data_IF_849043232244
#
_entry.id   IF_849043232244
#
_cell.length_a   1.000
_cell.length_b   1.000
_cell.length_c   1.000
_cell.angle_alpha   90.00
_cell.angle_beta   90.00
_cell.angle_gamma   90.00
#
_symmetry.space_group_name_H-M   'P 1'
#
loop_
_entity.id
_entity.type
_entity.pdbx_description
1 polymer ?
#
# COMPACT_ATOMS: atom_id res chain seq x y z
N UNK A 1 1.76 -6.38 32.32
CA UNK A 1 3.39 -6.67 31.61
C UNK A 1 3.40 -5.51 30.53
N UNK A 2 4.39 -4.73 31.35
CA UNK A 2 4.87 -3.31 30.17
C UNK A 2 5.14 -3.99 28.95
N UNK A 3 5.37 -3.98 27.90
CA UNK A 3 5.72 -4.44 26.37
C UNK A 3 6.48 -3.62 26.19
N UNK A 4 7.58 -3.72 26.12
CA UNK A 4 8.79 -2.90 25.56
C UNK A 4 8.70 -3.15 23.99
N UNK A 5 8.60 -2.54 23.21
CA UNK A 5 8.54 -2.25 21.84
C UNK A 5 9.95 -1.58 21.50
N UNK A 6 10.83 -2.84 20.19
CA UNK A 6 11.86 -2.23 19.53
C UNK A 6 12.00 -0.89 19.36
N UNK A 7 12.82 -0.08 19.44
CA UNK A 7 13.11 1.17 18.54
C UNK A 7 13.08 1.07 17.16
N UNK A 8 12.66 1.93 16.62
CA UNK A 8 11.97 1.48 15.13
C UNK A 8 12.21 3.47 14.94
N UNK A 9 12.63 3.50 13.08
CA UNK A 9 12.38 5.01 12.77
C UNK A 9 10.88 5.31 12.18
N UNK A 10 10.76 6.27 12.44
CA UNK A 10 8.72 6.71 11.86
C UNK A 10 8.61 6.87 10.23
N UNK A 11 7.79 6.30 10.63
CA UNK A 11 7.23 6.08 8.91
C UNK A 11 5.70 6.93 8.69
N UNK A 12 5.03 7.69 7.70
CA UNK A 12 4.16 7.85 7.50
C UNK A 12 3.22 6.97 6.50
N UNK A 13 2.48 6.57 6.92
CA UNK A 13 1.06 6.09 5.37
C UNK A 13 0.21 6.64 5.33
N UNK A 14 0.00 8.09 4.56
CA UNK A 14 -0.72 8.73 4.57
C UNK A 14 -0.78 10.17 5.67
N UNK A 15 -2.04 9.91 6.94
CA UNK A 15 -1.61 10.53 8.04
C UNK A 15 -1.77 9.67 9.43
N UNK A 16 -1.54 8.05 8.72
CA UNK A 16 -0.97 7.34 10.12
C UNK A 16 0.63 7.05 10.19
N UNK A 17 1.05 7.39 11.83
CA UNK A 17 2.40 7.17 11.89
C UNK A 17 2.59 5.37 12.07
N UNK A 18 3.36 5.12 11.81
CA UNK A 18 4.43 3.58 11.97
C UNK A 18 6.02 3.86 12.19
N UNK A 19 5.73 3.10 13.46
CA UNK A 19 6.83 3.31 14.47
C UNK A 19 7.17 4.43 15.08
N UNK A 20 8.45 4.37 15.96
CA UNK A 20 9.15 5.34 17.32
C UNK A 20 8.20 5.33 17.81
N UNK A 21 7.45 4.71 18.63
CA UNK A 21 6.85 5.21 19.42
C UNK A 21 5.07 4.86 19.53
N UNK A 22 4.56 5.25 17.99
CA UNK A 22 3.34 5.19 17.24
C UNK A 22 2.29 3.89 17.66
N UNK A 23 1.15 4.00 18.05
CA UNK A 23 0.37 2.93 18.21
C UNK A 23 0.61 1.76 17.16
N UNK A 24 0.63 0.40 17.26
CA UNK A 24 0.38 -0.51 16.35
C UNK A 24 -0.82 -0.01 15.17
N UNK A 25 -0.87 0.38 14.00
CA UNK A 25 -1.82 0.59 13.37
C UNK A 25 -2.61 -0.57 12.83
N UNK A 26 -3.98 -0.82 13.01
CA UNK A 26 -4.47 -2.15 12.01
C UNK A 26 -4.76 -1.86 11.14
N UNK A 27 -3.95 -2.40 10.38
CA UNK A 27 -4.22 -2.96 8.63
C UNK A 27 -5.36 -3.67 8.07
N UNK A 28 -5.85 -3.60 7.22
CA UNK A 28 -6.67 -5.01 6.54
C UNK A 28 -5.97 -5.01 4.78
N UNK A 29 -6.76 -5.96 4.32
CA UNK A 29 -7.23 -5.84 2.39
C UNK A 29 -8.11 -6.05 2.44
N UNK A 30 -8.91 -5.58 0.91
CA UNK A 30 -9.78 -5.61 0.39
C UNK A 30 -10.06 -7.31 -0.33
N UNK A 31 -11.15 -7.63 -0.36
CA UNK A 31 -11.50 -8.65 -1.35
C UNK A 31 -12.45 -8.57 -2.52
N UNK A 32 -12.43 -7.30 -3.31
CA UNK A 32 -13.27 -7.13 -3.96
C UNK A 32 -12.19 -6.55 -5.24
N UNK A 33 -12.48 -6.48 -6.07
CA UNK A 33 -12.14 -6.54 -7.64
C UNK A 33 -11.97 -4.82 -7.65
N UNK A 34 -10.96 -4.45 -7.33
CA UNK A 34 -10.32 -3.16 -7.47
C UNK A 34 -10.87 -2.03 -8.30
N UNK A 35 -11.55 -2.65 -9.56
CA UNK A 35 -11.88 -2.14 -11.21
C UNK A 35 -13.21 -1.75 -10.61
N UNK A 36 -14.01 -2.49 -9.37
CA UNK A 36 -15.75 -1.93 -9.09
C UNK A 36 -14.96 -1.15 -7.87
N UNK A 37 -14.80 -0.07 -8.32
CA UNK A 37 -14.62 1.42 -7.64
C UNK A 37 -15.62 1.70 -6.49
N UNK A 38 -16.73 1.24 -6.89
CA UNK A 38 -18.30 1.74 -5.54
C UNK A 38 -18.27 0.60 -5.09
N UNK A 39 -18.19 -0.81 -4.84
CA UNK A 39 -18.03 -2.05 -4.34
C UNK A 39 -16.33 -2.17 -3.59
N UNK A 40 -15.27 -1.55 -3.92
CA UNK A 40 -14.35 -1.52 -2.83
C UNK A 40 -14.69 -0.13 -2.21
N UNK A 41 -14.94 0.62 -2.14
CA UNK A 41 -14.94 2.13 -1.50
C UNK A 41 -16.19 1.72 -0.26
N UNK A 42 -17.13 0.86 -0.69
CA UNK A 42 -18.47 0.17 0.55
C UNK A 42 -17.34 -0.46 1.26
N UNK A 43 -16.81 -1.31 0.61
CA UNK A 43 -15.93 -2.30 1.87
C UNK A 43 -14.75 -1.20 2.47
N UNK A 44 -14.49 -0.64 2.08
CA UNK A 44 -13.45 0.45 2.60
C UNK A 44 -13.80 0.89 3.88
N UNK A 45 -15.43 1.80 3.73
CA UNK A 45 -16.02 2.21 4.59
C UNK A 45 -16.27 1.36 6.08
N UNK A 46 -16.82 0.47 5.34
CA UNK A 46 -16.93 -0.89 6.62
C UNK A 46 -16.03 -0.98 7.48
N UNK A 47 -14.69 -1.14 7.14
CA UNK A 47 -13.68 -1.50 7.71
C UNK A 47 -12.90 -0.62 8.10
N UNK A 48 -13.33 0.73 7.60
CA UNK A 48 -13.23 1.86 8.72
C UNK A 48 -13.49 2.03 9.99
N UNK A 49 -15.08 1.93 9.77
CA UNK A 49 -15.80 2.00 10.94
C UNK A 49 -15.33 0.65 11.98
N UNK A 50 -14.92 0.28 11.89
CA UNK A 50 -15.22 -1.06 12.55
C UNK A 50 -13.17 -0.68 13.04
N UNK A 51 -13.03 -0.05 13.00
CA UNK A 51 -10.87 0.43 13.64
C UNK A 51 -10.08 0.21 12.42
N UNK A 52 -10.20 0.01 11.23
CA UNK A 52 -9.23 -0.26 10.22
C UNK A 52 -8.69 0.96 9.78
N UNK A 53 -7.12 0.90 10.04
CA UNK A 53 -6.18 2.28 9.81
C UNK A 53 -5.95 2.08 8.71
N UNK A 54 -5.37 1.71 7.76
CA UNK A 54 -4.87 1.53 6.88
C UNK A 54 -5.31 0.42 5.90
N UNK A 55 -5.98 0.85 4.56
CA UNK A 55 -6.40 -0.31 3.44
C UNK A 55 -5.71 -0.64 2.93
N UNK A 56 -5.34 -2.12 2.05
CA UNK A 56 -4.52 -2.84 1.18
C UNK A 56 -5.31 -3.27 0.21
N UNK A 57 -4.80 -2.94 -1.04
CA UNK A 57 -6.22 -3.33 -2.25
C UNK A 57 -5.21 -3.95 -3.35
N UNK A 58 -5.72 -4.58 -4.28
CA UNK A 58 -4.52 -5.47 -5.21
C UNK A 58 -4.94 -5.00 -6.67
N UNK A 59 -3.68 -4.60 -7.05
CA UNK A 59 -3.33 -4.59 -8.41
C UNK A 59 -2.76 -5.28 -9.15
N UNK A 60 -3.87 -5.65 -10.55
CA UNK A 60 -3.26 -7.02 -11.16
C UNK A 60 -3.07 -6.56 -12.83
N UNK A 61 -3.75 -5.30 -12.86
CA UNK A 61 -3.73 -5.03 -14.30
C UNK A 61 -3.84 -3.23 -13.87
N UNK A 62 -4.01 -2.70 -15.64
CA UNK A 62 -3.65 -1.26 -15.32
C UNK A 62 -4.95 -0.87 -15.32
N UNK A 63 -6.19 -1.04 -15.17
CA UNK A 63 -6.93 -0.59 -15.15
C UNK A 63 -7.45 -0.47 -13.83
N UNK A 64 -7.33 -1.59 -12.59
CA UNK A 64 -7.05 -1.64 -11.60
C UNK A 64 -5.88 -0.49 -10.46
N UNK A 65 -4.87 -0.43 -11.38
CA UNK A 65 -4.10 0.83 -11.16
C UNK A 65 -4.55 2.39 -11.78
N UNK A 66 -5.30 2.23 -12.31
CA UNK A 66 -5.99 3.42 -12.45
C UNK A 66 -7.02 3.87 -11.50
N UNK A 67 -8.17 2.65 -11.16
CA UNK A 67 -9.31 2.82 -9.88
C UNK A 67 -8.47 3.12 -8.47
N UNK A 68 -7.04 2.88 -8.33
CA UNK A 68 -6.57 3.58 -7.08
C UNK A 68 -6.53 4.95 -6.91
N UNK A 69 -6.57 5.65 -8.07
CA UNK A 69 -6.26 7.25 -7.40
C UNK A 69 -7.85 7.35 -7.69
N UNK A 70 -8.47 7.11 -8.01
CA UNK A 70 -10.24 6.92 -7.61
C UNK A 70 -10.65 6.55 -6.48
N UNK A 71 -10.11 5.64 -6.09
CA UNK A 71 -10.32 5.04 -4.95
C UNK A 71 -9.49 5.57 -3.84
N UNK A 72 -8.24 6.03 -3.64
CA UNK A 72 -7.95 7.22 -2.65
C UNK A 72 -8.22 8.57 -2.37
N UNK A 73 -9.01 9.25 -3.65
CA UNK A 73 -9.24 10.41 -3.26
C UNK A 73 -10.66 10.38 -2.63
N UNK A 74 -11.35 9.26 -2.29
CA UNK A 74 -12.43 8.90 -1.49
C UNK A 74 -12.72 8.34 -0.85
N UNK A 75 -11.12 7.36 -0.21
CA UNK A 75 -10.78 6.31 1.18
C UNK A 75 -10.80 7.32 2.14
N UNK A 76 -12.01 7.31 3.40
CA UNK A 76 -11.61 7.25 4.58
C UNK A 76 -10.41 7.17 5.11
N UNK A 77 -9.31 6.40 4.89
CA UNK A 77 -8.01 5.64 5.66
C UNK A 77 -7.25 5.95 4.19
N UNK A 78 -5.49 6.01 4.65
CA UNK A 78 -4.67 5.81 3.44
C UNK A 78 -4.82 4.61 3.02
N UNK A 79 -4.51 4.23 1.48
CA UNK A 79 -4.71 2.97 0.36
C UNK A 79 -3.34 2.92 0.68
N UNK A 80 -2.98 1.49 0.09
CA UNK A 80 -1.68 0.49 -0.26
C UNK A 80 -1.96 -0.09 -1.32
N UNK A 81 -1.14 0.09 -2.46
CA UNK A 81 -1.46 -0.76 -3.56
C UNK A 81 -0.60 -1.93 -3.61
N UNK A 82 -1.16 -3.15 -3.62
CA UNK A 82 -0.59 -4.55 -3.86
C UNK A 82 0.47 -5.05 -5.02
N UNK A 83 1.35 -4.93 -5.43
CA UNK A 83 1.67 -5.22 -6.91
C UNK A 83 2.69 -6.38 -6.81
N UNK A 84 2.54 -7.23 -7.36
CA UNK A 84 3.30 -8.72 -7.66
C UNK A 84 4.15 -8.62 -8.65
N UNK A 85 4.08 -8.25 -9.49
CA UNK A 85 5.23 -8.27 -11.12
C UNK A 85 5.69 -7.90 -11.67
N UNK A 86 4.24 -6.54 -11.99
CA UNK A 86 4.45 -5.23 -13.13
C UNK A 86 4.78 -4.07 -12.45
N UNK A 87 5.85 -3.91 -12.63
CA UNK A 87 6.95 -2.02 -12.50
C UNK A 87 5.96 -1.37 -12.73
N UNK A 88 5.48 -1.38 -13.91
CA UNK A 88 4.47 -0.45 -14.64
C UNK A 88 3.12 -0.11 -13.42
N UNK A 89 2.48 -0.45 -13.15
CA UNK A 89 1.42 -0.61 -11.95
C UNK A 89 1.71 -0.16 -10.77
N UNK A 90 3.38 -0.25 -10.59
CA UNK A 90 3.80 0.75 -9.58
C UNK A 90 3.99 1.98 -9.81
N UNK A 91 4.40 2.05 -10.76
CA UNK A 91 4.59 3.78 -11.42
C UNK A 91 3.38 4.24 -11.87
N UNK A 92 2.23 3.80 -11.89
CA UNK A 92 0.83 4.09 -12.51
C UNK A 92 0.09 4.74 -11.66
N UNK A 93 0.11 3.77 -10.00
CA UNK A 93 -0.47 3.74 -8.80
C UNK A 93 0.33 5.10 -7.86
N UNK A 94 1.87 5.35 -8.35
CA UNK A 94 2.14 6.46 -7.79
C UNK A 94 1.64 7.75 -8.09
N UNK A 95 1.52 7.48 -9.17
CA UNK A 95 1.16 8.90 -10.09
C UNK A 95 -0.29 9.32 -9.78
N UNK A 96 -0.78 7.80 -9.16
CA UNK A 96 -2.43 7.71 -8.82
C UNK A 96 -2.48 8.61 -7.60
N UNK A 97 -1.43 8.90 -6.41
CA UNK A 97 -0.97 9.38 -5.54
C UNK A 97 -1.42 8.26 -4.41
N UNK A 98 -1.27 7.00 -4.69
CA UNK A 98 -1.44 6.04 -3.17
C UNK A 98 -0.50 6.25 -2.38
N UNK A 99 -0.84 6.06 -1.06
CA UNK A 99 -0.19 6.68 0.29
C UNK A 99 1.17 5.65 0.50
N UNK A 100 0.93 4.64 -0.14
CA UNK A 100 2.32 3.50 -0.34
C UNK A 100 2.03 2.25 -0.97
N UNK A 101 3.08 1.38 -1.65
CA UNK A 101 3.02 0.47 -1.97
C UNK A 101 3.68 -0.78 -1.22
N UNK A 102 3.34 -2.02 -1.64
CA UNK A 102 3.92 -3.60 -1.45
C UNK A 102 4.24 -3.73 -2.51
N UNK A 103 5.39 -4.07 -2.73
CA UNK A 103 6.33 -4.96 -3.77
C UNK A 103 6.71 -5.94 -3.03
N UNK A 104 7.07 -7.06 -3.62
CA UNK A 104 8.19 -8.52 -3.45
C UNK A 104 9.08 -8.09 -4.68
N UNK A 105 10.40 -7.87 -4.37
CA UNK A 105 11.71 -7.42 -5.09
C UNK A 105 11.71 -9.03 -5.81
N UNK A 106 11.62 -9.99 -5.72
CA UNK A 106 11.81 -10.96 -5.77
C UNK A 106 10.76 -11.37 -7.38
N UNK A 107 9.82 -11.18 -7.37
CA UNK A 107 8.73 -10.95 -8.09
C UNK A 107 8.71 -9.82 -8.83
N UNK A 108 9.26 -8.81 -9.08
CA UNK A 108 9.20 -7.92 -10.23
C UNK A 108 10.32 -8.10 -11.07
N UNK A 109 11.10 -8.57 -10.96
CA UNK A 109 12.23 -8.88 -11.49
C UNK A 109 13.64 -8.00 -11.22
N UNK A 110 14.15 -7.47 -12.76
CA UNK A 110 15.15 -6.64 -12.52
C UNK A 110 15.49 -5.48 -11.66
N UNK A 111 17.00 -5.52 -11.30
CA UNK A 111 17.13 -4.26 -10.39
C UNK A 111 16.86 -3.05 -11.16
N UNK A 112 16.72 -2.91 -12.58
CA UNK A 112 16.50 -1.79 -12.92
C UNK A 112 15.35 -1.40 -13.04
N UNK A 113 14.30 -2.45 -13.13
CA UNK A 113 12.91 -2.02 -12.66
C UNK A 113 12.24 -1.86 -11.64
N UNK A 114 13.18 -2.49 -10.11
CA UNK A 114 12.87 -2.18 -9.06
C UNK A 114 13.36 -0.71 -8.61
N UNK A 115 14.50 -0.48 -8.98
CA UNK A 115 15.03 1.22 -9.02
C UNK A 115 13.90 1.83 -9.43
N UNK A 116 13.50 2.17 -10.46
CA UNK A 116 12.26 2.63 -11.18
C UNK A 116 11.51 3.08 -10.09
N UNK A 117 10.97 2.24 -9.53
CA UNK A 117 10.06 2.51 -8.39
C UNK A 117 10.32 2.68 -7.04
N UNK A 118 11.47 2.54 -6.82
CA UNK A 118 12.15 3.28 -5.24
C UNK A 118 12.74 4.77 -5.79
N UNK A 119 12.97 4.88 -6.86
CA UNK A 119 13.61 6.44 -6.48
C UNK A 119 12.43 7.49 -7.45
N UNK A 120 11.10 6.79 -7.81
CA UNK A 120 9.93 7.03 -7.82
C UNK A 120 9.20 7.69 -6.48
N UNK A 121 8.96 6.36 -5.66
CA UNK A 121 8.74 6.39 -4.30
C UNK A 121 9.23 7.83 -3.94
N UNK A 122 10.66 7.54 -3.44
CA UNK A 122 11.48 8.50 -2.54
C UNK A 122 11.05 10.45 -3.31
N UNK A 123 10.69 10.55 -4.82
CA UNK A 123 10.61 11.65 -5.23
C UNK A 123 9.13 11.82 -5.02
N UNK A 124 9.00 10.76 -4.25
CA UNK A 124 7.16 11.51 -3.74
C UNK A 124 7.15 11.41 -2.40
N UNK A 125 8.02 11.11 -1.73
CA UNK A 125 8.61 11.02 -0.33
C UNK A 125 7.31 9.86 0.76
N UNK A 126 7.22 8.70 -0.44
CA UNK A 126 6.09 7.47 -0.12
C UNK A 126 7.12 6.32 0.76
N UNK A 127 6.26 5.64 1.44
CA UNK A 127 6.73 4.60 2.04
C UNK A 127 6.45 3.17 0.98
N UNK A 128 7.60 2.54 1.01
CA UNK A 128 7.84 0.78 0.29
C UNK A 128 7.65 0.00 1.83
N UNK A 129 6.96 -0.91 1.26
CA UNK A 129 6.33 -2.34 2.20
C UNK A 129 7.14 -3.44 1.13
N UNK A 130 8.46 -4.27 2.04
CA UNK A 130 9.02 -5.38 1.15
C UNK A 130 8.35 -6.29 1.67
N UNK A 131 7.66 -7.00 0.77
CA UNK A 131 6.71 -8.37 1.49
C UNK A 131 7.80 -9.78 0.93
N UNK A 132 8.51 -10.07 1.26
CA UNK A 132 9.23 -11.07 1.39
C UNK A 132 8.32 -12.30 1.90
N UNK A 133 8.05 -13.63 1.01
CA UNK A 133 7.38 -14.73 1.61
C UNK A 133 8.13 -16.13 1.62
N UNK A 134 8.08 -16.92 2.49
CA UNK A 134 8.78 -18.66 1.68
C UNK A 134 8.45 -19.16 0.68
N UNK A 135 7.16 -18.64 -0.38
CA UNK A 135 6.42 -19.43 -1.59
C UNK A 135 6.91 -18.26 -2.37
N UNK A 136 7.79 -17.48 -2.30
CA UNK A 136 8.50 -16.57 -2.80
C UNK A 136 10.00 -16.18 -3.02
N UNK A 137 10.41 -17.27 -2.28
CA UNK A 137 12.21 -17.41 -1.97
C UNK A 137 12.99 -17.66 -3.62
#
# INVERSE_FOLDING_TARGET
>A
MEIKRKKTRRIMVGSVPIGDGAPVAVQSMTTTDTRDIEGTLRQIDDLAKVGCEIIRLAVVDQEAAEAVGKIRRRSPIPVIADIHFDYHLALTVIEGGVDGVRINPGNIGSQTKIRAIVDRMKDKGLPIRIGVNAGSL
#
